data_IF_523085591793
#
_entry.id   IF_523085591793
#
_cell.length_a   1.000
_cell.length_b   1.000
_cell.length_c   1.000
_cell.angle_alpha   90.00
_cell.angle_beta   90.00
_cell.angle_gamma   90.00
#
_symmetry.space_group_name_H-M   'P 1'
#
loop_
_entity.id
_entity.type
_entity.pdbx_description
1 polymer ?
#
# COMPACT_ATOMS: atom_id res chain seq x y z
N UNK A 1 10.00 17.65 16.36
CA UNK A 1 10.29 17.72 14.79
C UNK A 1 9.17 17.07 14.18
N UNK A 2 8.00 17.01 14.88
CA UNK A 2 6.29 16.48 14.58
C UNK A 2 5.56 17.66 14.88
N UNK A 3 5.74 18.38 15.53
CA UNK A 3 4.98 18.91 16.68
C UNK A 3 3.96 20.18 15.80
N UNK A 4 4.32 20.92 15.27
CA UNK A 4 3.86 22.03 14.25
C UNK A 4 3.15 21.24 13.00
N UNK A 5 3.22 20.49 12.10
CA UNK A 5 2.58 19.45 11.31
C UNK A 5 1.47 18.99 11.89
N UNK A 6 1.90 18.81 13.37
CA UNK A 6 0.32 17.94 13.51
C UNK A 6 -0.36 19.28 14.01
N UNK A 7 -0.40 20.06 14.97
CA UNK A 7 -0.50 21.71 15.33
C UNK A 7 -1.76 22.13 13.61
N UNK A 8 -1.00 22.10 12.89
CA UNK A 8 -1.52 22.40 11.80
C UNK A 8 -2.25 21.71 10.52
N UNK A 9 -2.76 20.33 11.40
CA UNK A 9 -3.76 19.47 10.79
C UNK A 9 -2.77 18.39 9.46
N UNK A 10 -1.45 18.95 9.78
CA UNK A 10 -0.78 18.26 8.37
C UNK A 10 -0.74 17.10 8.55
N UNK A 11 -0.53 16.77 9.48
CA UNK A 11 0.39 15.36 10.32
C UNK A 11 -1.09 15.07 11.03
N UNK A 12 -2.14 13.72 10.72
CA UNK A 12 -2.76 13.59 11.15
C UNK A 12 -2.13 11.90 11.99
N UNK A 13 -1.97 12.16 13.36
CA UNK A 13 -2.12 10.47 13.76
C UNK A 13 -3.14 10.26 14.71
N UNK A 14 -3.47 8.88 13.95
CA UNK A 14 -4.80 8.10 13.85
C UNK A 14 -4.15 6.22 15.05
N UNK A 15 -5.12 6.30 15.88
CA UNK A 15 -4.91 4.66 16.19
C UNK A 15 -5.85 3.57 16.03
N UNK A 16 -5.96 2.67 16.10
CA UNK A 16 -7.26 1.88 15.74
C UNK A 16 -7.33 1.34 17.60
N UNK A 17 -8.87 1.98 18.18
CA UNK A 17 -8.91 1.30 19.37
C UNK A 17 -8.74 -0.14 19.41
N UNK A 18 -8.51 -0.25 20.63
CA UNK A 18 -8.56 -2.29 20.90
C UNK A 18 -9.30 -2.61 20.32
N UNK A 19 -10.79 -2.36 20.58
CA UNK A 19 -12.11 -2.91 20.27
C UNK A 19 -12.26 -3.24 18.63
N UNK A 20 -11.38 -2.48 18.04
CA UNK A 20 -11.40 -2.33 16.53
C UNK A 20 -11.01 -3.79 15.89
N UNK A 21 -9.88 -4.37 16.56
CA UNK A 21 -9.61 -5.64 16.40
C UNK A 21 -10.31 -6.39 16.91
N UNK A 22 -11.12 -7.70 16.18
CA UNK A 22 -11.62 -9.00 16.75
C UNK A 22 -10.64 -9.84 17.29
N UNK A 23 -11.12 -10.95 17.85
CA UNK A 23 -10.40 -12.15 18.77
C UNK A 23 -9.39 -12.76 17.28
N UNK A 24 -8.42 -13.09 17.63
CA UNK A 24 -7.37 -13.36 16.42
C UNK A 24 -7.89 -14.85 16.54
N UNK A 25 -7.73 -15.65 15.28
CA UNK A 25 -8.28 -17.15 14.90
C UNK A 25 -6.66 -17.66 15.60
N UNK A 26 -6.86 -18.91 16.25
CA UNK A 26 -5.92 -20.38 16.47
C UNK A 26 -5.33 -20.63 15.11
N UNK A 27 -5.80 -20.36 14.08
CA UNK A 27 -5.79 -21.79 13.01
C UNK A 27 -4.73 -20.84 12.40
N UNK A 28 -3.71 -21.83 12.04
CA UNK A 28 -2.63 -21.76 11.21
C UNK A 28 -3.30 -21.93 9.76
N UNK A 29 -2.80 -21.28 8.64
CA UNK A 29 -3.12 -20.99 6.79
C UNK A 29 -1.92 -20.74 6.36
N UNK A 30 -1.93 -21.19 5.31
CA UNK A 30 -1.18 -20.62 4.32
C UNK A 30 0.40 -21.60 4.91
N UNK A 31 0.27 -22.32 5.93
CA UNK A 31 1.74 -23.01 6.02
C UNK A 31 2.25 -22.01 7.32
N UNK A 32 1.41 -20.98 7.42
CA UNK A 32 2.05 -20.13 8.63
C UNK A 32 2.32 -20.16 10.09
N UNK A 33 3.09 -19.96 10.71
CA UNK A 33 2.88 -20.22 12.21
C UNK A 33 1.74 -19.26 12.65
N UNK A 34 1.49 -19.63 13.88
CA UNK A 34 0.68 -18.54 14.48
C UNK A 34 1.07 -17.14 14.50
N UNK A 35 2.26 -16.57 14.75
CA UNK A 35 2.42 -15.21 15.02
C UNK A 35 2.41 -14.25 13.67
N UNK A 36 2.88 -15.11 12.24
CA UNK A 36 2.73 -14.94 11.36
C UNK A 36 1.52 -14.41 10.61
N UNK A 37 0.12 -15.88 11.05
CA UNK A 37 -0.94 -15.17 10.52
C UNK A 37 -1.19 -14.14 11.48
N UNK A 38 -0.92 -14.19 12.34
CA UNK A 38 -2.04 -13.00 13.53
C UNK A 38 -1.23 -11.73 12.81
N UNK A 39 0.68 -11.88 12.52
CA UNK A 39 1.35 -10.38 12.05
C UNK A 39 0.30 -10.19 10.83
N UNK A 40 -0.19 -10.55 9.74
CA UNK A 40 -0.75 -10.30 8.48
C UNK A 40 -2.07 -10.04 8.46
N UNK A 41 -2.66 -10.55 9.41
CA UNK A 41 -4.20 -10.38 9.74
C UNK A 41 -4.04 -9.15 10.77
N UNK A 42 -3.39 -8.86 11.58
CA UNK A 42 -3.18 -7.20 12.00
C UNK A 42 -2.68 -6.09 11.03
N UNK A 43 -1.97 -6.62 9.72
CA UNK A 43 -1.62 -5.18 8.58
C UNK A 43 -2.92 -5.48 7.87
N UNK A 44 -3.77 -6.38 7.60
CA UNK A 44 -4.64 -5.96 6.53
C UNK A 44 -6.05 -5.03 7.43
N UNK A 45 -6.41 -5.21 8.92
CA UNK A 45 -7.01 -4.45 9.60
C UNK A 45 -5.98 -3.20 9.37
N UNK A 46 -4.96 -2.93 9.73
CA UNK A 46 -4.62 -1.57 9.90
C UNK A 46 -4.88 -0.65 8.71
N UNK A 47 -4.61 -1.69 7.41
CA UNK A 47 -4.76 -0.50 6.51
C UNK A 47 -6.38 -0.62 5.85
N UNK A 48 -7.29 -1.34 6.47
CA UNK A 48 -8.50 -1.25 6.34
C UNK A 48 -9.18 -0.03 7.15
N UNK A 49 -8.76 -0.17 8.06
CA UNK A 49 -8.56 0.84 9.26
C UNK A 49 -8.67 2.85 8.30
N UNK A 50 -7.20 3.20 8.13
CA UNK A 50 -6.37 3.62 7.57
C UNK A 50 -6.98 4.32 6.34
N UNK A 51 -7.43 3.09 5.67
CA UNK A 51 -8.11 3.32 4.54
C UNK A 51 -9.51 3.91 4.19
N UNK A 52 -10.82 3.01 6.31
CA UNK A 52 -11.54 3.93 6.05
C UNK A 52 -11.22 5.19 6.61
N UNK A 53 -11.02 5.67 7.46
CA UNK A 53 -10.60 6.60 7.58
C UNK A 53 -10.17 8.03 6.63
N UNK A 54 -9.18 7.86 5.66
CA UNK A 54 -8.84 8.32 4.19
C UNK A 54 -10.51 8.49 3.66
N UNK A 55 -11.21 7.95 3.72
CA UNK A 55 -11.89 7.52 2.11
C UNK A 55 -13.03 9.02 1.71
N UNK A 56 -12.75 9.79 2.70
CA UNK A 56 -13.85 11.18 3.09
C UNK A 56 -13.06 12.25 2.89
N UNK A 57 -11.70 12.31 3.02
CA UNK A 57 -11.13 13.42 3.57
C UNK A 57 -10.18 13.90 1.96
N UNK A 58 -10.17 13.07 0.81
CA UNK A 58 -9.39 13.10 -0.24
C UNK A 58 -10.37 12.58 -1.82
N UNK A 59 -9.94 13.58 -3.01
CA UNK A 59 -9.67 12.60 -4.00
C UNK A 59 -8.99 11.33 -4.38
N UNK A 60 -8.00 11.18 -3.63
CA UNK A 60 -7.15 10.14 -3.82
C UNK A 60 -6.46 9.53 -2.21
N UNK A 61 -5.80 8.44 -2.26
CA UNK A 61 -5.64 7.89 -1.43
C UNK A 61 -4.30 7.23 -2.09
N UNK A 62 -2.91 7.79 -1.18
CA UNK A 62 -1.53 6.48 -1.40
C UNK A 62 -0.93 5.53 -0.31
N UNK A 63 -1.00 4.53 -0.25
CA UNK A 63 -0.69 3.85 1.17
C UNK A 63 0.59 3.57 0.94
N UNK A 64 1.17 4.10 2.11
CA UNK A 64 3.31 3.74 2.31
C UNK A 64 2.94 3.73 4.07
N UNK A 65 4.57 3.31 3.88
CA UNK A 65 5.20 2.66 4.81
C UNK A 65 6.21 3.55 5.68
N UNK A 66 6.52 3.40 6.70
CA UNK A 66 7.34 4.17 7.57
C UNK A 66 8.99 4.11 7.06
N UNK A 67 9.22 3.06 6.55
CA UNK A 67 10.82 2.37 5.77
C UNK A 67 11.19 3.34 4.85
N UNK A 68 10.12 4.11 4.33
CA UNK A 68 11.01 4.51 2.69
C UNK A 68 11.67 5.56 2.55
N UNK A 69 12.28 5.44 1.23
CA UNK A 69 12.96 6.73 0.92
C UNK A 69 12.05 7.20 -0.61
N UNK A 70 12.10 8.47 -0.57
CA UNK A 70 11.63 8.63 -1.63
C UNK A 70 12.54 9.43 -2.55
N UNK A 71 11.92 9.70 -3.55
CA UNK A 71 12.50 10.28 -5.30
C UNK A 71 12.38 11.92 -4.73
N UNK A 72 13.43 12.42 -5.31
CA UNK A 72 13.54 14.24 -5.15
C UNK A 72 12.21 14.46 -5.92
N UNK A 73 11.53 15.68 -5.30
CA UNK A 73 10.11 16.20 -6.28
C UNK A 73 9.16 15.22 -6.32
N UNK A 74 9.07 14.07 -5.23
CA UNK A 74 8.16 13.26 -5.64
C UNK A 74 6.38 13.31 -5.36
N UNK A 75 6.39 14.29 -4.77
CA UNK A 75 5.10 15.46 -4.47
C UNK A 75 4.62 15.42 -6.22
N UNK A 76 5.28 16.96 -6.51
CA UNK A 76 5.12 17.09 -7.68
C UNK A 76 5.35 15.83 -9.05
N UNK A 77 6.01 15.14 -8.73
CA UNK A 77 6.25 13.68 -9.95
C UNK A 77 4.70 12.99 -9.90
N UNK A 78 4.31 13.37 -8.98
CA UNK A 78 2.83 12.06 -8.37
C UNK A 78 1.78 13.54 -9.05
N UNK A 79 1.59 14.17 -9.07
CA UNK A 79 0.57 15.55 -9.67
C UNK A 79 0.56 15.06 -10.99
N UNK A 80 2.16 15.36 -11.66
CA UNK A 80 1.82 15.11 -13.37
C UNK A 80 1.77 13.78 -13.61
N UNK A 81 2.16 12.81 -12.95
CA UNK A 81 1.57 11.48 -13.25
C UNK A 81 -0.09 11.18 -13.30
N UNK A 82 -0.58 11.76 -12.07
CA UNK A 82 -1.95 12.01 -12.22
C UNK A 82 -2.54 12.39 -13.03
N UNK A 83 -2.50 13.94 -13.60
CA UNK A 83 -2.37 14.53 -14.70
C UNK A 83 -2.51 13.29 -15.90
N UNK A 84 -1.21 13.42 -15.96
CA UNK A 84 -1.33 12.47 -17.23
C UNK A 84 -1.99 11.12 -17.46
N UNK A 85 -1.84 10.56 -16.40
CA UNK A 85 -2.86 9.38 -17.04
C UNK A 85 -4.48 9.46 -16.60
N UNK A 86 -5.16 10.95 -15.83
CA UNK A 86 -6.23 10.88 -15.92
C UNK A 86 -6.71 11.22 -17.19
N UNK A 87 -5.50 11.82 -18.03
CA UNK A 87 -6.14 12.45 -19.63
C UNK A 87 -5.74 10.99 -20.98
N UNK A 88 -5.17 9.92 -20.27
CA UNK A 88 -4.94 9.17 -20.84
C UNK A 88 -5.96 7.57 -20.97
N UNK A 89 -6.09 7.69 -19.78
CA UNK A 89 -6.49 6.24 -19.09
C UNK A 89 -8.05 6.70 -18.12
N UNK A 90 -9.48 6.72 -19.48
CA UNK A 90 -10.71 7.30 -18.37
C UNK A 90 -10.65 6.15 -17.25
N UNK A 91 -10.56 5.15 -17.44
CA UNK A 91 -11.08 3.94 -16.33
C UNK A 91 -10.04 3.43 -15.01
N UNK A 92 -8.82 3.85 -15.04
CA UNK A 92 -7.65 3.46 -14.02
C UNK A 92 -8.20 2.70 -12.65
N UNK A 93 -7.46 1.92 -12.22
CA UNK A 93 -7.71 1.40 -10.88
C UNK A 93 -7.05 2.09 -9.94
N UNK A 94 -5.85 1.39 -10.09
CA UNK A 94 -4.56 1.49 -9.59
C UNK A 94 -3.38 2.30 -9.93
N UNK A 95 -2.44 2.85 -9.89
CA UNK A 95 -1.35 3.57 -9.87
C UNK A 95 -0.28 2.77 -8.87
N UNK A 96 0.78 2.11 -9.59
CA UNK A 96 1.99 1.87 -9.11
C UNK A 96 2.82 2.89 -8.78
N UNK A 97 3.42 3.68 -7.95
CA UNK A 97 4.52 4.64 -7.81
C UNK A 97 5.52 3.96 -7.28
N UNK A 98 5.72 2.71 -6.59
CA UNK A 98 6.85 1.28 -6.29
C UNK A 98 6.31 0.70 -7.07
N UNK A 99 7.25 -0.79 -7.62
CA UNK A 99 7.62 -2.07 -8.10
C UNK A 99 7.16 -3.11 -6.81
N UNK A 100 7.99 -2.51 -5.96
CA UNK A 100 8.19 -3.69 -4.44
C UNK A 100 7.02 -3.35 -3.34
N UNK A 101 6.51 -4.54 -3.33
CA UNK A 101 5.55 -4.43 -2.48
C UNK A 101 3.90 -3.61 -2.22
N UNK A 102 3.63 -3.22 -1.51
CA UNK A 102 2.05 -2.97 -0.59
C UNK A 102 2.72 -1.03 -1.03
N UNK A 103 3.71 -0.63 -0.91
CA UNK A 103 3.85 0.62 -0.74
C UNK A 103 3.81 1.51 -2.41
N UNK A 104 3.01 2.93 -2.53
CA UNK A 104 3.16 3.23 -3.13
C UNK A 104 2.05 3.07 -3.74
N UNK A 105 0.67 2.78 -3.88
CA UNK A 105 -0.48 2.03 -4.42
C UNK A 105 -1.55 3.47 -4.33
N UNK A 106 -1.55 3.82 -5.29
CA UNK A 106 -2.10 5.04 -5.25
C UNK A 106 -3.74 4.79 -6.20
N UNK A 107 -5.31 5.30 -5.47
CA UNK A 107 -6.18 4.77 -5.90
C UNK A 107 -6.92 6.30 -5.24
N UNK A 108 -8.26 6.23 -6.30
CA UNK A 108 -9.20 7.05 -5.77
C UNK A 108 -10.26 6.14 -4.52
N UNK A 109 -10.28 7.42 -3.70
CA UNK A 109 -10.96 7.45 -2.72
C UNK A 109 -12.55 6.72 -2.88
N UNK A 110 -13.18 6.73 -4.06
CA UNK A 110 -14.11 6.80 -4.25
C UNK A 110 -14.25 4.74 -4.67
N UNK A 111 -12.97 4.12 -4.98
CA UNK A 111 -13.03 2.94 -5.19
C UNK A 111 -12.56 2.21 -3.81
N UNK A 112 -11.84 3.02 -2.33
CA UNK A 112 -11.80 2.12 -1.29
C UNK A 112 -12.54 1.39 -0.45
N UNK A 113 -14.08 1.70 -0.51
CA UNK A 113 -14.91 1.04 0.12
C UNK A 113 -15.01 -0.53 0.18
N UNK A 114 -14.36 -1.24 -1.16
CA UNK A 114 -14.36 -2.28 -1.59
C UNK A 114 -13.23 -2.80 -1.15
N UNK A 115 -12.19 -2.01 -1.26
CA UNK A 115 -10.84 -2.54 -0.87
C UNK A 115 -10.96 -2.74 0.55
N UNK A 116 -12.04 -1.90 1.71
CA UNK A 116 -11.65 -1.84 2.90
C UNK A 116 -12.37 -3.16 3.42
N UNK A 117 -13.69 -3.20 2.86
CA UNK A 117 -14.76 -4.35 3.10
C UNK A 117 -13.79 -5.79 2.34
N UNK A 118 -13.17 -5.92 1.80
CA UNK A 118 -12.01 -7.23 1.72
C UNK A 118 -11.02 -7.43 2.14
N UNK A 119 -10.15 -6.28 2.80
CA UNK A 119 -9.23 -6.69 3.59
C UNK A 119 -10.02 -6.73 5.13
N UNK A 120 -10.98 -6.57 5.72
CA UNK A 120 -11.73 -6.27 6.62
C UNK A 120 -12.31 -8.05 7.04
N UNK A 121 -12.69 -8.31 5.70
CA UNK A 121 -13.56 -9.73 5.69
C UNK A 121 -12.44 -11.26 5.26
N UNK A 122 -11.67 -10.80 4.87
CA UNK A 122 -10.60 -12.11 4.02
C UNK A 122 -9.29 -11.37 4.79
N UNK A 123 -9.45 -10.67 6.26
CA UNK A 123 -7.99 -10.48 7.00
C UNK A 123 -7.08 -11.69 7.39
N UNK A 124 -7.74 -12.33 7.86
CA UNK A 124 -7.14 -14.08 8.17
C UNK A 124 -6.85 -14.77 6.93
N UNK A 125 -6.95 -15.41 6.07
CA UNK A 125 -6.97 -15.84 4.96
C UNK A 125 -5.89 -15.34 3.97
N UNK A 126 -5.94 -14.67 3.75
CA UNK A 126 -4.96 -13.76 3.16
C UNK A 126 -4.12 -12.95 3.21
N UNK A 127 -2.44 -12.44 3.26
CA UNK A 127 -2.18 -11.22 2.68
C UNK A 127 -2.20 -10.32 2.10
N UNK A 128 -1.86 -9.03 2.46
CA UNK A 128 -3.02 -7.58 1.57
C UNK A 128 -2.36 -7.71 0.41
N UNK A 129 -1.31 -7.78 -0.42
CA UNK A 129 -0.56 -8.04 -1.57
C UNK A 129 -1.40 -8.89 -2.06
N UNK A 130 -2.06 -10.14 -1.14
CA UNK A 130 -2.46 -11.06 -2.53
C UNK A 130 -3.86 -10.76 -2.62
N UNK A 131 -4.70 -10.22 -0.91
CA UNK A 131 -6.37 -10.10 -1.44
C UNK A 131 -6.23 -8.71 -2.89
N UNK A 132 -5.36 -8.02 -2.76
CA UNK A 132 -5.48 -6.96 -4.04
C UNK A 132 -5.19 -7.37 -5.61
N UNK A 133 -4.32 -8.34 -5.48
CA UNK A 133 -4.19 -9.47 -6.38
C UNK A 133 -5.28 -10.38 -7.05
N UNK A 134 -6.19 -10.62 -5.64
CA UNK A 134 -7.46 -11.36 -6.02
C UNK A 134 -8.70 -10.35 -6.59
N UNK A 135 -8.94 -9.32 -6.08
CA UNK A 135 -9.45 -8.13 -6.34
C UNK A 135 -9.48 -7.75 -7.59
N UNK A 136 -8.15 -7.50 -7.98
CA UNK A 136 -8.08 -6.88 -9.51
C UNK A 136 -8.28 -8.48 -10.39
N UNK A 137 -8.27 -9.52 -10.31
CA UNK A 137 -8.45 -10.70 -10.93
C UNK A 137 -10.14 -10.23 -10.46
N UNK A 138 -10.59 -10.63 -10.11
CA UNK A 138 -12.41 -10.68 -9.87
C UNK A 138 -13.11 -9.35 -10.31
N UNK A 139 -12.33 -8.17 -10.70
CA UNK A 139 -13.06 -7.13 -11.06
C UNK A 139 -12.60 -6.97 -12.77
N UNK A 140 -11.45 -7.98 -13.35
CA UNK A 140 -11.27 -7.74 -14.63
C UNK A 140 -10.83 -8.88 -15.45
N UNK A 141 -10.82 -9.94 -14.82
CA UNK A 141 -10.83 -11.16 -15.52
C UNK A 141 -11.90 -12.04 -15.99
N UNK A 142 -12.47 -12.67 -16.66
CA UNK A 142 -12.87 -13.77 -16.85
C UNK A 142 -12.46 -15.05 -15.80
N UNK A 143 -13.36 -15.82 -15.58
CA UNK A 143 -13.23 -16.98 -14.56
C UNK A 143 -12.35 -18.28 -15.57
N UNK A 144 -12.87 -18.21 -16.74
CA UNK A 144 -12.44 -18.95 -17.31
C UNK A 144 -10.85 -18.60 -18.11
N UNK A 145 -10.56 -17.09 -18.13
CA UNK A 145 -9.38 -16.74 -18.64
C UNK A 145 -7.97 -16.85 -18.32
N UNK A 146 -7.11 -17.27 -19.29
CA UNK A 146 -5.83 -17.58 -19.05
C UNK A 146 -4.79 -16.69 -18.20
N UNK A 147 -3.92 -17.39 -17.45
CA UNK A 147 -3.12 -16.50 -16.99
C UNK A 147 -2.50 -15.41 -17.29
N UNK A 148 -2.21 -15.54 -18.73
CA UNK A 148 -1.38 -14.41 -19.72
C UNK A 148 -2.68 -13.23 -19.89
N UNK A 149 -3.75 -13.88 -20.55
CA UNK A 149 -5.51 -12.89 -20.79
C UNK A 149 -5.49 -12.12 -19.74
N UNK A 150 -5.53 -12.54 -18.75
CA UNK A 150 -5.97 -12.14 -17.36
C UNK A 150 -5.11 -10.89 -16.88
N UNK A 151 -3.65 -11.43 -16.67
CA UNK A 151 -2.39 -10.11 -16.88
C UNK A 151 -2.54 -9.00 -17.87
N UNK A 152 -2.73 -9.17 -19.03
CA UNK A 152 -2.89 -8.25 -20.00
C UNK A 152 -4.62 -7.33 -19.95
N UNK A 153 -5.38 -8.12 -18.99
CA UNK A 153 -6.48 -7.17 -18.66
C UNK A 153 -6.67 -6.23 -17.57
N UNK A 154 -5.92 -6.81 -16.45
CA UNK A 154 -5.38 -6.24 -15.17
C UNK A 154 -4.53 -4.78 -15.69
N UNK A 155 -3.82 -4.91 -15.87
CA UNK A 155 -2.58 -4.29 -16.80
C UNK A 155 -3.06 -2.61 -17.43
N UNK A 156 -4.21 -2.72 -18.14
CA UNK A 156 -5.26 -1.58 -18.86
C UNK A 156 -5.98 -1.14 -17.37
N UNK A 157 -5.98 -1.80 -16.37
CA UNK A 157 -6.48 -0.72 -15.52
C UNK A 157 -5.22 0.03 -14.01
N UNK A 158 -4.08 -1.06 -14.31
CA UNK A 158 -3.25 -0.69 -13.18
C UNK A 158 -1.93 -0.18 -14.02
N UNK A 159 -1.85 1.04 -13.88
CA UNK A 159 -0.73 1.83 -14.64
C UNK A 159 0.39 1.82 -13.45
N UNK A 160 1.72 1.07 -13.88
CA UNK A 160 3.25 1.85 -13.79
C UNK A 160 3.85 2.97 -14.24
N UNK A 161 4.45 3.88 -12.87
CA UNK A 161 5.28 5.04 -13.29
C UNK A 161 6.21 4.18 -13.82
N UNK A 162 6.69 5.42 -14.90
CA UNK A 162 7.80 4.97 -15.39
C UNK A 162 8.94 4.66 -14.62
N UNK A 163 9.48 5.26 -13.94
CA UNK A 163 10.12 5.76 -12.65
C UNK A 163 9.89 5.70 -11.33
N UNK A 164 9.88 4.85 -10.70
CA UNK A 164 9.38 4.68 -9.03
C UNK A 164 9.89 5.84 -7.97
N UNK A 165 8.96 5.97 -7.42
CA UNK A 165 9.28 7.28 -6.54
C UNK A 165 9.19 6.67 -5.31
N UNK A 166 9.16 5.56 -4.71
CA UNK A 166 9.32 4.69 -3.28
C UNK A 166 9.91 3.81 -2.97
N UNK A 167 11.17 3.19 -2.67
CA UNK A 167 12.15 2.75 -1.98
C UNK A 167 11.82 2.13 -0.65
N UNK A 168 11.95 0.92 -0.14
CA UNK A 168 12.11 0.33 1.13
C UNK A 168 13.33 0.64 1.24
N UNK A 169 13.97 1.09 2.98
CA UNK A 169 15.26 1.28 3.31
C UNK A 169 15.18 -0.07 3.69
N UNK A 170 16.46 -0.46 3.27
CA UNK A 170 16.94 -1.47 4.37
C UNK A 170 16.89 -3.08 4.46
N UNK A 171 17.65 -3.95 5.05
CA UNK A 171 17.47 -5.28 4.41
C UNK A 171 17.31 -5.67 5.08
N UNK A 172 16.19 -5.46 6.35
CA UNK A 172 15.57 -6.35 7.43
C UNK A 172 14.61 -5.86 7.91
N UNK A 173 13.52 -7.21 7.10
CA UNK A 173 11.74 -7.17 7.44
C UNK A 173 11.84 -6.90 8.68
N UNK A 174 10.74 -6.99 9.36
CA UNK A 174 10.02 -6.94 10.54
C UNK A 174 9.54 -8.29 10.49
N UNK A 175 10.09 -9.46 9.86
CA UNK A 175 10.21 -10.67 10.03
C UNK A 175 11.38 -11.18 10.39
N UNK A 176 11.82 -12.05 11.33
CA UNK A 176 12.78 -12.70 12.06
C UNK A 176 13.29 -13.02 11.37
N UNK A 177 14.76 -12.97 10.53
CA UNK A 177 15.66 -13.58 9.49
C UNK A 177 15.39 -13.55 8.13
N UNK A 178 14.45 -12.23 7.63
CA UNK A 178 14.00 -12.16 6.57
C UNK A 178 14.60 -10.97 5.92
N UNK A 179 15.91 -11.38 5.27
CA UNK A 179 16.76 -10.23 4.49
C UNK A 179 16.33 -9.69 3.23
N UNK A 180 15.83 -8.47 3.00
CA UNK A 180 14.79 -7.85 2.39
C UNK A 180 15.84 -7.24 0.91
N UNK A 181 16.81 -7.83 0.09
CA UNK A 181 17.80 -7.47 -1.04
C UNK A 181 16.90 -6.80 -1.90
N UNK A 182 16.15 -6.58 -2.08
CA UNK A 182 15.30 -6.07 -3.45
C UNK A 182 15.34 -5.12 -3.34
N UNK A 183 15.98 -4.25 -4.31
CA UNK A 183 16.12 -3.16 -4.79
C UNK A 183 15.82 -3.22 -6.31
N UNK A 184 14.38 -1.99 -6.28
CA UNK A 184 14.71 -1.75 -8.34
C UNK A 184 15.76 -1.03 -8.52
N UNK A 185 15.54 -2.01 -9.65
CA UNK A 185 16.98 -1.28 -10.73
C UNK A 185 16.34 -0.15 -11.14
N UNK A 186 15.45 0.53 -11.12
CA UNK A 186 15.36 1.82 -12.05
C UNK A 186 14.64 2.77 -11.06
N UNK A 187 15.36 2.70 -9.90
CA UNK A 187 15.32 3.64 -8.49
C UNK A 187 16.37 4.27 -8.73
N UNK A 188 16.42 5.58 -8.77
CA UNK A 188 17.77 6.34 -9.03
C UNK A 188 18.56 5.92 -7.81
N UNK A 189 20.06 5.66 -8.50
CA UNK A 189 20.92 5.39 -7.34
C UNK A 189 21.67 6.64 -7.13
N UNK A 190 21.49 7.74 -6.37
CA UNK A 190 22.11 8.59 -6.30
C UNK A 190 21.74 8.83 -4.78
N UNK A 191 23.04 9.18 -3.84
CA UNK A 191 23.75 9.33 -2.30
C UNK A 191 23.05 10.25 -1.62
N UNK A 192 22.92 9.99 -0.22
CA UNK A 192 22.25 9.92 1.16
C UNK A 192 22.42 11.52 0.91
N UNK A 193 21.29 11.90 0.30
CA UNK A 193 20.43 13.08 0.53
C UNK A 193 20.25 13.21 1.87
N UNK A 194 20.72 14.01 3.01
CA UNK A 194 20.47 14.32 4.37
C UNK A 194 19.45 15.48 4.44
N UNK A 195 18.29 15.34 3.33
CA UNK A 195 17.73 16.30 3.12
C UNK A 195 16.16 15.20 3.31
N UNK A 196 16.16 15.03 4.39
CA UNK A 196 14.22 13.70 5.09
C UNK A 196 13.37 15.01 4.31
N UNK A 197 12.49 14.37 3.18
CA UNK A 197 11.47 15.10 2.77
C UNK A 197 10.31 14.33 4.07
N UNK A 198 9.85 15.49 4.42
CA UNK A 198 9.40 15.22 5.68
C UNK A 198 7.39 15.22 5.44
N UNK A 199 7.26 13.71 4.97
CA UNK A 199 5.89 13.43 5.08
C UNK A 199 5.68 12.27 5.49
N UNK A 200 5.17 12.21 6.68
CA UNK A 200 5.06 10.47 6.88
C UNK A 200 4.03 10.40 7.40
N UNK A 201 2.84 8.98 7.29
CA UNK A 201 2.09 8.39 7.78
C UNK A 201 2.82 7.46 8.87
N UNK A 202 2.47 7.42 10.19
CA UNK A 202 3.48 6.83 11.21
C UNK A 202 2.48 5.28 11.25
N UNK A 203 2.77 4.22 11.13
CA UNK A 203 1.75 2.93 11.99
C UNK A 203 3.07 2.64 13.09
N UNK A 204 2.42 2.97 14.51
CA UNK A 204 2.90 2.46 15.58
C UNK A 204 2.63 1.20 15.89
N UNK A 205 3.18 -0.02 15.36
CA UNK A 205 3.09 -1.04 16.14
C UNK A 205 3.51 -1.05 17.52
N UNK A 206 2.72 -1.16 18.03
CA UNK A 206 2.52 -1.21 19.62
C UNK A 206 2.09 -3.18 20.25
N UNK A 207 2.99 -3.54 20.09
CA UNK A 207 2.95 -5.08 20.67
C UNK A 207 2.96 -6.04 19.74
#
# INVERSE_FOLDING_TARGET
>A
MFREYIKSGLLELISPPVSYYPEYSNKTTLGDPLYRVRWRTKQNLDYAYLMNYCKDRGEFYIQLEDDILTRRNYIQLIENNLKHVSRVYKNWFLIHLSRLGFIGKLMKTSDLPMLISAFYNFREYQPVDWLLDYILRIRFCAIDSSKLSCARNILKYTIFVKQPLFQHIGYHSSLKGKIQKLMDKNFPKETKSKKRSRWWIFRRSLF
#
